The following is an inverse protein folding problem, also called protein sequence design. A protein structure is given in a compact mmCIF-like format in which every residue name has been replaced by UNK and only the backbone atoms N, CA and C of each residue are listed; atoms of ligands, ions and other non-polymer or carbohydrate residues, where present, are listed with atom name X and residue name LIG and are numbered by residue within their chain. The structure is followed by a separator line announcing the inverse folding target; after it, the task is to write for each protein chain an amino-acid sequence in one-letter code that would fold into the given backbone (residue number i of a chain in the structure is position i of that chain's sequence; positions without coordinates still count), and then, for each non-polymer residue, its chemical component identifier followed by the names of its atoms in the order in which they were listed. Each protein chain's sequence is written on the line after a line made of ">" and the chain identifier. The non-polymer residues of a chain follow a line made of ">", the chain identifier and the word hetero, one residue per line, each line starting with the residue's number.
data_IF_795784015673
#
_entry.id   IF_795784015673
#
_cell.length_a   1.000
_cell.length_b   1.000
_cell.length_c   1.000
_cell.angle_alpha   90.00
_cell.angle_beta   90.00
_cell.angle_gamma   90.00
#
_symmetry.space_group_name_H-M   'P 1'
#
loop_
_entity.id
_entity.type
_entity.pdbx_description
1 polymer ?
#
# COMPACT_ATOMS: atom_id res chain seq x y z
N UNK A 1 -5.62 -50.91 -32.41
CA UNK A 1 -7.06 -50.49 -31.81
C UNK A 1 -6.72 -49.97 -30.80
N UNK A 2 -7.09 -48.53 -30.11
CA UNK A 2 -7.81 -47.69 -30.35
C UNK A 2 -8.66 -46.92 -29.57
N UNK A 3 -7.75 -45.79 -29.11
CA UNK A 3 -8.47 -45.24 -27.63
C UNK A 3 -7.87 -43.39 -27.71
N UNK A 4 -7.43 -43.22 -28.32
CA UNK A 4 -7.60 -41.61 -29.23
C UNK A 4 -9.02 -41.65 -29.65
N UNK A 5 -10.39 -41.15 -28.64
CA UNK A 5 -11.02 -40.30 -28.88
C UNK A 5 -11.04 -38.68 -28.75
N UNK A 6 -10.29 -38.45 -29.83
CA UNK A 6 -11.21 -36.85 -30.08
C UNK A 6 -12.52 -36.91 -29.63
N UNK A 7 -12.41 -36.36 -28.16
CA UNK A 7 -13.75 -35.56 -27.64
C UNK A 7 -13.93 -34.11 -28.60
N UNK A 8 -14.91 -34.72 -29.47
CA UNK A 8 -15.50 -33.62 -30.49
C UNK A 8 -15.25 -32.17 -29.37
N UNK A 9 -14.56 -31.34 -30.43
CA UNK A 9 -14.59 -29.91 -29.70
C UNK A 9 -16.04 -29.60 -29.53
N UNK A 10 -16.86 -29.40 -28.23
CA UNK A 10 -17.81 -28.85 -28.10
C UNK A 10 -17.63 -27.26 -28.27
N UNK A 11 -18.32 -26.64 -29.60
CA UNK A 11 -18.09 -25.40 -29.39
C UNK A 11 -18.83 -24.70 -27.98
N UNK A 12 -17.70 -24.41 -27.27
CA UNK A 12 -17.73 -23.44 -26.48
C UNK A 12 -18.90 -22.55 -26.26
N UNK A 13 -19.92 -22.14 -25.63
CA UNK A 13 -20.92 -21.12 -25.97
C UNK A 13 -20.12 -19.88 -25.24
N UNK A 14 -19.81 -19.06 -26.28
CA UNK A 14 -19.24 -17.75 -25.17
C UNK A 14 -20.35 -17.33 -24.65
N UNK A 15 -19.65 -17.77 -23.38
CA UNK A 15 -20.16 -17.02 -22.02
C UNK A 15 -19.69 -15.63 -22.10
N UNK A 16 -20.38 -14.87 -21.06
CA UNK A 16 -20.40 -13.74 -21.14
C UNK A 16 -20.57 -13.09 -19.60
N UNK A 17 -19.66 -12.60 -18.42
CA UNK A 17 -20.02 -12.00 -17.00
C UNK A 17 -20.03 -10.88 -17.15
N UNK A 18 -20.94 -9.95 -16.79
CA UNK A 18 -21.06 -8.03 -16.45
C UNK A 18 -20.32 -7.80 -17.19
N UNK A 19 -20.88 -8.69 -18.96
CA UNK A 19 -20.78 -7.68 -20.20
C UNK A 19 -19.24 -8.39 -20.65
N UNK A 20 -18.80 -9.06 -20.16
CA UNK A 20 -16.75 -9.32 -20.51
C UNK A 20 -17.31 -11.05 -20.67
N UNK A 21 -16.73 -11.20 -21.81
CA UNK A 21 -16.18 -12.55 -22.19
C UNK A 21 -15.05 -13.35 -21.14
N UNK A 22 -16.54 -14.54 -20.99
CA UNK A 22 -15.38 -15.16 -19.95
C UNK A 22 -14.75 -16.64 -20.94
N UNK A 23 -13.24 -16.35 -20.48
CA UNK A 23 -12.07 -17.24 -20.95
C UNK A 23 -12.12 -18.64 -20.74
N UNK A 24 -12.06 -18.98 -19.28
CA UNK A 24 -12.30 -19.77 -18.37
C UNK A 24 -12.73 -19.31 -17.10
N UNK A 25 -13.67 -20.07 -16.39
CA UNK A 25 -14.21 -19.99 -15.00
C UNK A 25 -14.18 -21.49 -14.44
N UNK A 26 -13.17 -21.36 -13.22
CA UNK A 26 -13.46 -22.29 -11.90
C UNK A 26 -13.95 -21.82 -11.00
N UNK A 27 -14.92 -22.59 -10.20
CA UNK A 27 -16.30 -22.53 -9.47
C UNK A 27 -15.71 -23.34 -7.94
N UNK A 28 -14.42 -23.40 -7.65
CA UNK A 28 -14.05 -24.84 -6.76
C UNK A 28 -14.03 -26.31 -7.29
N UNK A 29 -13.50 -26.75 -6.52
CA UNK A 29 -14.46 -28.92 -6.76
C UNK A 29 -13.85 -29.20 -4.80
N UNK A 30 -13.91 -30.72 -5.15
CA UNK A 30 -13.40 -31.34 -4.22
C UNK A 30 -12.05 -30.88 -3.29
N UNK A 31 -11.10 -29.99 -3.90
CA UNK A 31 -9.90 -30.34 -4.10
C UNK A 31 -9.39 -28.54 -3.31
N UNK A 32 -10.58 -27.84 -3.79
CA UNK A 32 -10.63 -26.79 -3.67
C UNK A 32 -12.11 -26.01 -3.64
N UNK A 33 -12.58 -26.53 -2.43
CA UNK A 33 -13.93 -26.27 -2.09
C UNK A 33 -13.67 -24.91 -1.94
N UNK A 34 -14.95 -24.03 -2.76
CA UNK A 34 -15.24 -22.31 -2.89
C UNK A 34 -16.70 -22.40 -2.36
N UNK A 35 -16.89 -21.46 -1.14
CA UNK A 35 -18.25 -21.91 -0.63
C UNK A 35 -18.88 -20.18 -1.32
N UNK A 36 -20.16 -20.49 -1.88
CA UNK A 36 -20.80 -19.61 -2.85
C UNK A 36 -22.27 -19.12 -1.82
N UNK A 37 -23.13 -18.15 -2.12
CA UNK A 37 -24.10 -17.99 -1.36
C UNK A 37 -24.18 -17.22 0.07
N UNK A 38 -23.00 -16.70 0.83
CA UNK A 38 -22.56 -16.01 1.90
C UNK A 38 -23.89 -15.38 1.96
N UNK A 39 -24.27 -15.08 3.35
CA UNK A 39 -25.29 -14.44 4.05
C UNK A 39 -24.27 -12.57 3.71
N UNK A 40 -24.35 -12.11 2.00
CA UNK A 40 -23.55 -10.73 2.46
C UNK A 40 -24.55 -9.79 2.80
N UNK A 41 -25.90 -9.91 2.94
CA UNK A 41 -26.61 -8.75 3.60
C UNK A 41 -25.87 -8.72 5.11
N UNK A 42 -26.12 -9.77 5.86
CA UNK A 42 -25.25 -9.68 7.63
C UNK A 42 -23.77 -9.30 7.24
N UNK A 43 -23.01 -9.38 6.57
CA UNK A 43 -21.51 -9.88 6.32
C UNK A 43 -21.52 -8.51 5.81
N UNK A 44 -21.81 -7.41 4.98
CA UNK A 44 -21.37 -5.98 4.35
C UNK A 44 -23.10 -4.70 4.80
N UNK A 45 -23.83 -5.53 5.26
CA UNK A 45 -24.99 -4.63 5.43
C UNK A 45 -25.55 -3.01 4.92
N UNK A 46 -25.23 -3.46 3.40
CA UNK A 46 -24.88 -2.51 2.13
C UNK A 46 -26.08 -2.77 1.30
N UNK A 47 -26.60 -1.74 0.49
CA UNK A 47 -27.42 -1.12 -0.46
C UNK A 47 -27.01 -2.21 -1.91
N UNK A 48 -25.89 -2.22 -2.18
CA UNK A 48 -25.47 -3.18 -3.67
C UNK A 48 -25.20 -4.15 -3.10
N UNK A 49 -25.55 -5.32 -2.23
CA UNK A 49 -25.49 -6.71 -1.97
C UNK A 49 -26.38 -7.36 -2.70
N UNK A 50 -27.14 -6.81 -3.25
CA UNK A 50 -27.88 -7.81 -4.93
C UNK A 50 -26.96 -8.44 -5.57
N UNK A 51 -25.90 -7.52 -5.95
CA UNK A 51 -24.94 -7.61 -7.03
C UNK A 51 -24.01 -9.33 -7.09
N UNK A 52 -23.84 -9.31 -5.38
CA UNK A 52 -23.66 -10.61 -4.68
C UNK A 52 -24.10 -11.56 -4.72
N UNK A 53 -25.65 -11.32 -3.90
CA UNK A 53 -26.55 -12.16 -4.05
C UNK A 53 -27.11 -12.54 -5.60
N UNK A 54 -26.91 -12.34 -6.14
CA UNK A 54 -27.32 -12.46 -7.45
C UNK A 54 -25.99 -13.07 -8.75
N UNK A 55 -24.77 -12.20 -8.71
CA UNK A 55 -23.97 -12.31 -9.63
C UNK A 55 -22.80 -12.42 -8.78
N UNK A 56 -22.94 -13.16 -7.52
CA UNK A 56 -21.48 -13.67 -6.92
C UNK A 56 -19.90 -14.47 -7.94
N UNK A 57 -21.11 -15.50 -8.54
CA UNK A 57 -19.61 -16.25 -9.68
C UNK A 57 -19.45 -15.53 -10.94
N UNK A 58 -20.13 -14.15 -10.67
CA UNK A 58 -19.74 -13.62 -12.41
C UNK A 58 -19.20 -12.97 -12.25
N UNK A 59 -18.48 -12.11 -11.03
CA UNK A 59 -17.72 -11.87 -10.37
C UNK A 59 -16.04 -11.96 -10.64
N UNK A 60 -14.91 -10.90 -11.18
CA UNK A 60 -13.63 -11.79 -10.95
C UNK A 60 -13.15 -11.48 -9.59
N UNK A 61 -12.87 -12.98 -9.25
CA UNK A 61 -12.24 -13.46 -8.02
C UNK A 61 -10.55 -13.53 -8.16
N UNK A 62 -9.87 -12.54 -7.37
CA UNK A 62 -8.28 -13.10 -7.50
C UNK A 62 -7.40 -13.13 -6.33
N UNK A 63 -7.00 -13.69 -6.16
CA UNK A 63 -6.21 -13.59 -4.54
C UNK A 63 -5.29 -12.69 -4.35
N UNK A 64 -5.46 -11.84 -3.06
CA UNK A 64 -4.93 -10.94 -2.39
C UNK A 64 -3.56 -11.21 -2.35
N UNK A 65 -2.55 -11.82 -3.38
CA UNK A 65 -1.27 -12.06 -2.90
C UNK A 65 -0.33 -10.92 -2.67
N UNK A 66 0.21 -9.72 -2.89
CA UNK A 66 0.00 -8.19 -3.19
C UNK A 66 0.08 -8.16 -1.59
N UNK A 67 -0.86 -7.98 -0.73
CA UNK A 67 -1.37 -7.51 0.33
C UNK A 67 -1.29 -8.20 1.51
N UNK A 68 -1.69 -9.68 1.04
CA UNK A 68 -2.25 -10.68 2.11
C UNK A 68 -1.08 -12.42 1.48
N UNK A 69 -0.11 -12.21 1.58
CA UNK A 69 0.63 -13.35 0.19
C UNK A 69 0.27 -14.52 1.23
N UNK A 70 0.28 -14.42 2.74
CA UNK A 70 0.23 -15.91 3.94
C UNK A 70 -1.46 -16.48 4.02
N UNK A 71 -1.95 -17.39 4.94
CA UNK A 71 -2.82 -17.42 5.02
C UNK A 71 -3.81 -16.53 5.70
N UNK A 72 -4.87 -16.23 5.91
CA UNK A 72 -5.65 -15.19 6.88
C UNK A 72 -5.58 -15.44 8.20
N UNK A 73 -5.38 -14.66 8.65
CA UNK A 73 -6.19 -14.70 10.34
C UNK A 73 -7.01 -14.29 10.89
N UNK A 74 -7.66 -14.83 11.71
CA UNK A 74 -8.63 -14.38 12.31
C UNK A 74 -9.18 -13.21 12.66
N UNK A 75 -7.95 -12.24 12.62
CA UNK A 75 -8.08 -10.97 13.41
C UNK A 75 -8.26 -10.24 11.90
N UNK A 76 -7.96 -10.58 11.16
CA UNK A 76 -8.13 -9.69 9.48
C UNK A 76 -10.06 -9.68 9.44
N UNK A 77 -10.56 -10.49 10.43
CA UNK A 77 -11.98 -9.75 9.88
C UNK A 77 -12.39 -8.93 10.80
N UNK A 78 -11.44 -8.20 12.16
CA UNK A 78 -11.68 -6.60 12.46
C UNK A 78 -10.82 -6.07 11.84
N UNK A 79 -9.30 -6.09 11.02
CA UNK A 79 -8.55 -5.14 11.06
C UNK A 79 -8.19 -5.54 9.48
N UNK A 80 -8.70 -5.46 8.54
CA UNK A 80 -8.64 -5.18 6.72
C UNK A 80 -8.41 -4.27 6.17
N UNK A 81 -8.22 -4.11 5.28
CA UNK A 81 -8.01 -3.05 4.15
C UNK A 81 -9.58 -3.48 3.03
N UNK A 82 -10.11 -4.59 3.27
CA UNK A 82 -10.77 -4.68 2.17
C UNK A 82 -12.49 -4.16 2.97
N UNK A 83 -13.45 -4.56 1.87
CA UNK A 83 -14.77 -3.60 2.70
C UNK A 83 -15.17 -5.75 3.78
N UNK A 84 -15.41 -4.93 4.65
CA UNK A 84 -16.15 -6.32 6.06
C UNK A 84 -17.29 -5.26 6.36
N UNK A 85 -17.62 -6.08 7.11
CA UNK A 85 -18.99 -5.61 8.41
C UNK A 85 -18.93 -4.74 8.93
N UNK A 86 -17.74 -4.58 9.95
CA UNK A 86 -17.04 -3.14 10.26
C UNK A 86 -16.20 -2.30 9.69
N UNK A 87 -15.29 -2.49 8.91
CA UNK A 87 -14.47 -1.95 7.87
C UNK A 87 -14.81 -1.64 6.99
N UNK A 88 -15.43 -0.55 6.26
CA UNK A 88 -15.88 -0.08 4.91
C UNK A 88 -14.88 0.93 4.24
N UNK A 89 -13.66 0.69 4.34
CA UNK A 89 -12.63 1.66 3.84
C UNK A 89 -12.74 1.54 2.29
N UNK A 90 -13.11 0.72 1.39
CA UNK A 90 -12.78 0.43 -0.08
C UNK A 90 -14.32 1.39 -0.71
N UNK A 91 -15.54 0.96 0.03
CA UNK A 91 -16.76 1.56 0.17
C UNK A 91 -16.75 3.03 0.08
N UNK A 92 -16.00 4.06 0.99
CA UNK A 92 -16.06 4.69 1.62
C UNK A 92 -15.39 5.39 0.49
N UNK A 93 -14.22 4.99 -0.26
CA UNK A 93 -13.34 5.46 -1.08
C UNK A 93 -14.19 5.43 -2.26
N UNK A 94 -14.84 4.47 -2.99
CA UNK A 94 -15.99 4.72 -4.05
C UNK A 94 -17.07 5.69 -4.06
N UNK A 95 -17.85 5.58 -2.68
CA UNK A 95 -18.70 6.78 -2.53
C UNK A 95 -18.21 7.90 -2.52
N UNK A 96 -17.09 8.20 -1.89
CA UNK A 96 -16.63 9.67 -1.61
C UNK A 96 -15.98 10.17 -2.70
N UNK A 97 -15.37 9.53 -4.13
CA UNK A 97 -15.13 9.72 -5.31
C UNK A 97 -16.46 10.09 -6.34
N UNK A 98 -17.50 8.53 -5.89
CA UNK A 98 -17.85 9.12 -7.17
C UNK A 98 -17.46 7.99 -7.84
N UNK A 99 -16.47 6.78 -7.51
CA UNK A 99 -15.83 6.60 -8.65
C UNK A 99 -16.37 5.50 -9.68
N UNK A 100 -16.08 5.27 -10.73
CA UNK A 100 -16.80 4.56 -11.47
C UNK A 100 -16.11 3.41 -12.02
N UNK A 101 -15.25 3.12 -11.17
CA UNK A 101 -14.18 1.96 -11.14
C UNK A 101 -15.17 0.35 -10.14
N UNK A 102 -16.11 1.52 -9.13
CA UNK A 102 -16.86 0.05 -8.81
C UNK A 102 -17.52 0.68 -7.39
N UNK A 103 -18.33 -0.01 -6.77
CA UNK A 103 -19.01 0.43 -5.51
C UNK A 103 -18.66 0.09 -4.30
N UNK A 104 -18.10 -1.10 -4.09
CA UNK A 104 -17.63 -2.12 -2.97
C UNK A 104 -15.81 -2.78 -3.50
N UNK A 105 -15.75 -2.93 -2.31
CA UNK A 105 -14.47 -3.95 -2.91
C UNK A 105 -14.03 -4.95 -1.75
N UNK A 106 -15.11 -5.92 -1.07
CA UNK A 106 -15.06 -7.17 -0.39
C UNK A 106 -14.10 -8.32 -1.35
N UNK A 107 -13.95 -9.34 0.03
CA UNK A 107 -13.00 -10.15 0.06
C UNK A 107 -13.66 -11.28 0.83
N UNK A 108 -13.25 -12.64 0.67
CA UNK A 108 -13.48 -14.15 1.32
C UNK A 108 -11.74 -14.79 1.01
N UNK A 109 -12.08 -15.27 2.48
CA UNK A 109 -10.68 -16.50 2.68
C UNK A 109 -11.67 -17.81 1.75
N UNK A 110 -10.47 -18.27 1.41
CA UNK A 110 -10.83 -19.78 0.20
C UNK A 110 -9.65 -20.40 0.56
N UNK A 111 -9.42 -22.18 0.97
CA UNK A 111 -8.66 -22.81 1.43
C UNK A 111 -7.36 -21.76 1.95
N UNK A 112 -7.91 -20.73 2.51
CA UNK A 112 -6.80 -20.15 4.06
C UNK A 112 -6.51 -18.52 3.10
N UNK A 113 -6.56 -18.61 2.33
CA UNK A 113 -6.38 -17.59 1.01
C UNK A 113 -7.26 -16.29 1.06
N UNK A 114 -7.07 -15.20 1.13
CA UNK A 114 -7.62 -13.90 1.02
C UNK A 114 -8.03 -14.16 -0.97
N UNK A 115 -9.18 -14.29 -1.47
CA UNK A 115 -9.15 -13.63 -2.25
C UNK A 115 -10.50 -12.36 -2.12
N UNK A 116 -10.18 -11.39 -3.35
CA UNK A 116 -10.92 -10.32 -3.56
C UNK A 116 -11.75 -10.10 -4.88
N UNK A 117 -12.51 -9.03 -4.59
CA UNK A 117 -13.50 -8.67 -6.20
C UNK A 117 -13.68 -7.02 -5.96
N UNK A 118 -13.84 -6.64 -6.76
CA UNK A 118 -14.89 -5.51 -7.43
C UNK A 118 -15.67 -5.45 -7.63
N UNK A 119 -16.79 -4.71 -6.55
CA UNK A 119 -18.11 -4.89 -7.44
C UNK A 119 -18.13 -3.65 -7.95
N UNK A 120 -18.46 -4.03 -9.56
CA UNK A 120 -19.27 -3.02 -10.69
C UNK A 120 -20.06 -2.26 -10.47
N UNK A 121 -20.02 -0.50 -11.06
CA UNK A 121 -21.12 0.11 -11.51
C UNK A 121 -21.59 -0.56 -12.64
N UNK A 122 -22.72 -1.21 -13.22
CA UNK A 122 -23.44 -1.83 -14.17
C UNK A 122 -24.30 -0.86 -14.95
N UNK A 123 -25.07 0.57 -13.95
CA UNK A 123 -26.14 1.37 -14.93
C UNK A 123 -25.20 2.14 -15.76
N UNK A 124 -25.06 2.16 -17.50
CA UNK A 124 -24.58 2.64 -17.93
C UNK A 124 -24.82 4.39 -17.98
N UNK A 125 -25.79 5.23 -17.31
CA UNK A 125 -25.99 6.25 -16.76
C UNK A 125 -25.29 7.07 -15.76
N UNK A 126 -25.32 5.95 -14.89
CA UNK A 126 -24.69 6.06 -13.36
C UNK A 126 -22.71 6.26 -13.71
N UNK A 127 -22.92 5.18 -14.86
CA UNK A 127 -21.12 5.08 -15.13
C UNK A 127 -20.60 6.64 -15.74
N UNK A 128 -21.75 6.91 -16.52
CA UNK A 128 -21.14 8.27 -17.44
C UNK A 128 -21.51 9.19 -17.31
N UNK A 129 -22.12 9.60 -15.74
CA UNK A 129 -22.49 10.90 -14.29
C UNK A 129 -21.22 10.58 -13.72
N UNK A 130 -21.15 9.39 -12.97
CA UNK A 130 -20.07 9.43 -12.27
C UNK A 130 -18.14 9.29 -12.73
N UNK A 131 -18.20 9.07 -13.70
CA UNK A 131 -17.21 9.45 -14.51
C UNK A 131 -16.35 11.12 -14.72
N UNK A 132 -18.36 11.48 -15.31
CA UNK A 132 -17.71 13.21 -15.36
C UNK A 132 -17.90 13.32 -13.86
N UNK A 133 -18.41 12.93 -12.94
CA UNK A 133 -17.72 13.79 -11.98
C UNK A 133 -16.62 13.47 -10.91
N UNK A 134 -15.83 12.13 -11.59
CA UNK A 134 -14.66 11.67 -10.81
C UNK A 134 -13.76 12.50 -11.74
N UNK A 135 -13.60 12.42 -12.90
CA UNK A 135 -12.58 13.51 -13.75
C UNK A 135 -12.99 14.90 -13.29
N UNK A 136 -13.97 14.95 -12.99
CA UNK A 136 -13.92 17.14 -12.32
C UNK A 136 -13.29 16.98 -10.66
N UNK A 137 -13.40 15.71 -9.62
CA UNK A 137 -13.42 16.61 -8.82
C UNK A 137 -12.19 15.81 -7.82
N UNK A 138 -11.16 14.58 -8.89
CA UNK A 138 -9.97 14.16 -9.20
C UNK A 138 -8.91 15.47 -8.97
N UNK A 139 -8.31 16.38 -9.64
CA UNK A 139 -7.79 17.39 -9.50
C UNK A 139 -7.99 18.37 -8.42
N UNK A 140 -9.17 18.54 -8.07
CA UNK A 140 -9.24 19.63 -6.44
C UNK A 140 -8.81 18.63 -5.52
N UNK A 141 -9.13 17.47 -5.62
CA UNK A 141 -8.33 16.74 -4.41
C UNK A 141 -6.86 16.80 -4.37
N UNK A 142 -6.03 16.59 -5.91
CA UNK A 142 -4.55 16.63 -5.80
C UNK A 142 -4.13 18.09 -5.45
N UNK A 143 -5.51 19.07 -5.76
CA UNK A 143 -4.78 20.52 -5.14
C UNK A 143 -4.56 21.18 -3.95
N UNK A 144 -5.78 20.48 -3.55
CA UNK A 144 -6.04 20.55 -2.12
C UNK A 144 -5.28 19.84 -0.71
N UNK A 145 -4.78 18.73 -1.60
CA UNK A 145 -4.42 17.64 -0.71
C UNK A 145 -3.53 17.79 0.64
N UNK A 146 -1.85 18.50 0.22
CA UNK A 146 -1.37 18.75 0.73
C UNK A 146 -1.65 19.61 1.95
N UNK A 147 -2.42 20.58 1.55
CA UNK A 147 -2.65 21.43 2.52
C UNK A 147 -3.49 21.34 3.65
N UNK A 148 -4.51 20.24 3.16
CA UNK A 148 -5.62 19.39 4.24
C UNK A 148 -4.84 18.46 5.21
N UNK A 149 -3.43 17.91 4.00
CA UNK A 149 -2.95 16.61 5.14
C UNK A 149 -1.99 17.34 6.12
N UNK A 150 -1.12 18.63 5.69
CA UNK A 150 -0.49 19.47 6.84
C UNK A 150 -1.65 19.43 8.10
N UNK A 151 -2.45 20.57 7.55
CA UNK A 151 -3.40 21.48 8.53
C UNK A 151 -4.57 20.18 9.19
N UNK A 152 -5.17 19.28 8.56
CA UNK A 152 -5.83 18.42 9.27
C UNK A 152 -5.62 16.80 9.46
N UNK A 153 -5.38 16.62 8.35
CA UNK A 153 -5.08 14.80 8.57
C UNK A 153 -4.34 14.32 8.90
N UNK A 154 -2.93 14.72 8.80
CA UNK A 154 -1.73 14.37 9.95
C UNK A 154 -1.76 14.76 11.26
N UNK A 155 -2.36 15.91 11.76
CA UNK A 155 -2.65 15.95 13.00
C UNK A 155 -3.42 15.05 13.72
N UNK A 156 -5.13 14.58 12.74
CA UNK A 156 -5.76 13.39 13.50
C UNK A 156 -5.28 12.40 13.51
N UNK A 157 -4.11 12.11 12.41
CA UNK A 157 -3.34 10.37 12.93
C UNK A 157 -2.67 10.54 14.08
N UNK A 158 -1.82 11.59 13.98
CA UNK A 158 -0.79 11.40 15.18
C UNK A 158 -1.18 12.16 17.10
N UNK A 159 -2.45 12.79 16.87
CA UNK A 159 -3.38 12.63 17.86
C UNK A 159 -4.37 11.02 18.47
N UNK A 160 -4.37 10.15 17.24
CA UNK A 160 -4.95 8.78 17.43
C UNK A 160 -3.81 7.93 17.75
N UNK A 161 -2.50 8.28 16.94
CA UNK A 161 -1.80 7.29 17.58
C UNK A 161 -1.05 7.96 19.19
N UNK A 162 -0.63 8.63 19.56
CA UNK A 162 -0.79 9.44 20.96
C UNK A 162 -1.43 9.01 21.43
N UNK A 163 -3.08 8.72 21.48
CA UNK A 163 -3.91 8.19 22.39
C UNK A 163 -3.78 7.04 22.66
N UNK A 164 -3.55 5.89 21.39
CA UNK A 164 -2.70 4.52 21.81
C UNK A 164 -2.05 4.21 22.13
N UNK A 165 -1.06 4.77 21.60
CA UNK A 165 0.82 4.22 22.03
C UNK A 165 0.84 4.57 23.47
N UNK A 166 0.09 5.86 24.32
CA UNK A 166 -0.06 5.75 25.69
C UNK A 166 -0.81 5.54 26.39
N UNK A 167 -1.58 4.20 25.81
CA UNK A 167 -2.48 3.90 26.79
C UNK A 167 -1.93 2.72 27.85
N UNK A 168 -2.79 2.95 29.30
CA UNK A 168 -1.42 2.27 30.38
C UNK A 168 -2.18 1.00 30.14
N UNK A 169 -1.99 -0.25 28.75
CA UNK A 169 -1.79 -1.46 28.63
C UNK A 169 -2.14 -2.50 30.17
N UNK A 170 -0.97 -2.18 30.75
CA UNK A 170 -0.47 -3.36 31.82
C UNK A 170 -1.76 -2.88 32.91
N UNK A 171 -2.34 -1.90 33.31
CA UNK A 171 -2.99 -1.03 34.55
C UNK A 171 -4.16 -1.20 34.02
N UNK A 172 -5.03 -1.35 32.86
CA UNK A 172 -6.41 -1.19 32.35
C UNK A 172 -6.70 -3.14 32.65
N UNK A 173 -8.12 -2.95 33.29
CA UNK A 173 -8.66 -3.87 33.50
C UNK A 173 -9.34 -4.49 32.18
N UNK A 174 -10.14 -5.89 31.98
CA UNK A 174 -10.43 -6.21 31.35
C UNK A 174 -11.45 -5.57 29.60
N UNK A 175 -12.67 -5.12 30.75
CA UNK A 175 -13.40 -3.80 30.29
C UNK A 175 -13.29 -3.12 29.78
N UNK A 176 -11.81 -2.15 30.30
CA UNK A 176 -11.12 -0.96 29.66
C UNK A 176 -10.59 -1.40 28.66
N UNK A 177 -9.94 -2.83 28.44
CA UNK A 177 -8.94 -2.81 26.96
C UNK A 177 -10.32 -3.64 26.02
N UNK A 178 -11.42 -4.14 26.60
CA UNK A 178 -12.43 -4.19 24.99
C UNK A 178 -12.53 -2.86 25.11
N UNK A 179 -13.22 -1.89 25.58
CA UNK A 179 -13.52 -0.69 25.53
C UNK A 179 -12.67 0.35 24.26
N UNK A 180 -11.60 -0.02 24.54
CA UNK A 180 -10.26 0.12 23.70
C UNK A 180 -10.51 -0.13 22.90
N UNK A 181 -10.46 -1.69 22.56
CA UNK A 181 -10.76 -2.22 21.43
C UNK A 181 -11.42 -1.89 20.14
N UNK A 182 -12.67 -1.61 20.56
CA UNK A 182 -13.87 -0.70 19.77
C UNK A 182 -13.00 0.65 19.35
N UNK A 183 -12.70 1.45 20.09
CA UNK A 183 -12.01 3.12 20.18
C UNK A 183 -10.84 2.76 18.82
N UNK A 184 -9.96 1.59 18.75
CA UNK A 184 -8.87 1.03 17.87
C UNK A 184 -9.55 0.83 16.66
N UNK A 185 -10.67 -0.32 16.79
CA UNK A 185 -11.67 -0.10 15.02
C UNK A 185 -12.45 1.16 14.89
N UNK A 186 -12.92 2.07 15.62
CA UNK A 186 -12.69 3.53 14.86
C UNK A 186 -11.82 4.20 14.58
N UNK A 187 -10.47 4.10 15.09
CA UNK A 187 -9.46 4.90 14.94
C UNK A 187 -8.59 3.93 13.23
N UNK A 188 -9.04 2.95 13.35
CA UNK A 188 -8.32 2.09 12.25
C UNK A 188 -9.94 2.15 10.94
N UNK A 189 -10.43 2.48 10.93
CA UNK A 189 -11.54 2.40 9.93
C UNK A 189 -11.14 4.30 9.36
N UNK A 190 -10.97 4.77 10.48
CA UNK A 190 -11.05 6.40 10.23
C UNK A 190 -9.57 6.69 8.98
N UNK A 191 -8.59 6.03 9.73
CA UNK A 191 -6.76 6.31 9.24
C UNK A 191 -7.18 5.36 7.72
N UNK A 192 -7.99 3.95 7.72
CA UNK A 192 -7.71 4.02 6.19
C UNK A 192 -8.79 5.24 5.12
N UNK A 193 -10.02 5.51 5.63
CA UNK A 193 -10.84 6.45 5.06
C UNK A 193 -9.87 7.75 4.47
N UNK A 194 -8.59 7.99 5.86
CA UNK A 194 -7.60 8.78 5.28
C UNK A 194 -6.83 8.60 4.14
N UNK A 195 -6.25 7.34 4.38
CA UNK A 195 -5.40 6.38 3.06
C UNK A 195 -6.18 6.76 2.05
N UNK A 196 -7.29 6.57 1.68
CA UNK A 196 -8.01 6.41 0.27
C UNK A 196 -7.78 7.90 -0.27
N UNK A 197 -8.16 8.83 0.68
CA UNK A 197 -8.07 10.38 0.59
C UNK A 197 -6.71 11.20 -0.07
N UNK A 198 -5.84 10.11 0.46
CA UNK A 198 -4.40 10.08 -0.27
C UNK A 198 -4.00 9.81 -1.43
N UNK A 199 -4.35 8.34 -1.47
CA UNK A 199 -3.93 7.36 -2.45
C UNK A 199 -4.97 8.15 -3.98
N UNK A 200 -5.91 8.34 -3.41
CA UNK A 200 -6.87 8.54 -4.66
C UNK A 200 -6.28 10.40 -5.43
N UNK A 201 -5.60 11.04 -4.67
CA UNK A 201 -5.10 12.60 -4.34
C UNK A 201 -4.03 12.52 -5.60
N UNK A 202 -3.49 11.37 -4.96
CA UNK A 202 -1.91 11.12 -5.55
C UNK A 202 -2.21 10.52 -7.35
N UNK A 203 -3.09 9.49 -7.32
CA UNK A 203 -3.06 8.64 -8.51
C UNK A 203 -3.67 10.01 -9.30
N UNK A 204 -4.60 10.71 -8.84
CA UNK A 204 -4.85 11.55 -10.05
C UNK A 204 -4.21 12.36 -10.79
N UNK A 205 -3.38 12.84 -9.57
CA UNK A 205 -1.98 13.89 -9.90
C UNK A 205 -1.22 12.95 -11.49
N UNK A 206 -0.97 12.31 -10.66
CA UNK A 206 -0.02 11.33 -11.24
C UNK A 206 -0.73 10.57 -13.38
N UNK A 207 -2.04 10.14 -13.21
CA UNK A 207 -2.49 10.16 -13.94
C UNK A 207 -2.72 11.30 -14.93
N UNK A 208 -3.32 12.51 -14.13
CA UNK A 208 -3.14 13.54 -15.19
C UNK A 208 -2.17 13.98 -16.09
N UNK A 209 -0.68 14.15 -14.95
CA UNK A 209 0.64 14.04 -15.69
C UNK A 209 0.86 13.17 -16.97
N UNK A 210 0.11 11.63 -16.76
CA UNK A 210 0.80 10.81 -17.69
C UNK A 210 -0.11 11.04 -18.76
N UNK A 211 -1.27 11.22 -18.67
CA UNK A 211 -1.97 11.51 -19.72
C UNK A 211 -2.01 13.24 -20.64
N UNK A 212 -1.34 13.91 -19.87
CA UNK A 212 -0.80 15.07 -20.80
C UNK A 212 -0.14 14.78 -21.44
N UNK A 213 0.95 14.33 -21.28
CA UNK A 213 2.41 13.85 -22.20
C UNK A 213 1.67 12.88 -22.90
N UNK A 214 1.18 11.91 -22.67
CA UNK A 214 0.43 10.73 -23.84
C UNK A 214 -0.04 11.51 -24.84
N UNK A 215 -0.96 13.08 -24.66
CA UNK A 215 -1.31 13.55 -25.25
C UNK A 215 -0.71 14.54 -25.96
N UNK A 216 -0.17 15.17 -25.94
CA UNK A 216 1.63 15.59 -26.39
C UNK A 216 2.17 14.37 -27.50
N UNK A 217 3.08 14.07 -27.17
CA UNK A 217 3.01 12.66 -27.80
C UNK A 217 2.72 11.91 -28.68
N UNK A 218 1.70 11.88 -28.35
CA UNK A 218 1.05 10.52 -28.97
C UNK A 218 1.23 9.22 -28.32
N UNK A 219 0.45 8.45 -28.59
CA UNK A 219 0.14 6.80 -28.05
C UNK A 219 1.80 6.18 -28.73
N UNK A 220 1.60 6.20 -29.60
CA UNK A 220 3.39 5.47 -30.29
C UNK A 220 4.59 5.96 -29.68
N UNK A 221 4.95 7.37 -28.97
CA UNK A 221 5.66 7.65 -28.67
C UNK A 221 5.54 7.38 -27.01
N UNK A 222 4.46 7.70 -26.48
CA UNK A 222 4.25 7.50 -25.09
C UNK A 222 4.52 6.27 -24.70
N UNK A 223 4.14 5.25 -25.43
CA UNK A 223 4.01 3.46 -24.80
C UNK A 223 5.46 3.17 -25.00
N UNK A 224 6.65 3.56 -25.73
CA UNK A 224 8.41 3.83 -25.54
C UNK A 224 8.52 2.83 -24.20
N UNK A 225 9.48 2.15 -23.71
CA UNK A 225 10.18 2.03 -22.68
C UNK A 225 11.18 2.86 -22.39
N UNK A 226 11.48 4.16 -23.02
CA UNK A 226 12.17 5.18 -22.84
C UNK A 226 11.37 5.86 -22.06
N UNK A 227 9.74 6.18 -23.09
CA UNK A 227 9.01 7.20 -22.10
C UNK A 227 8.46 7.09 -20.67
N UNK A 228 8.08 5.84 -20.96
CA UNK A 228 7.78 4.71 -19.42
C UNK A 228 8.99 4.56 -18.41
N UNK A 229 9.89 4.23 -18.87
CA UNK A 229 10.76 4.82 -18.04
C UNK A 229 11.27 6.06 -17.51
N UNK A 230 11.45 6.70 -17.76
CA UNK A 230 11.18 8.44 -17.61
C UNK A 230 10.18 9.02 -16.59
N UNK A 231 8.94 8.47 -17.32
CA UNK A 231 7.89 9.02 -15.82
C UNK A 231 7.78 8.61 -14.44
N UNK A 232 8.49 7.21 -14.62
CA UNK A 232 8.89 6.06 -13.65
C UNK A 232 9.69 6.75 -12.47
N UNK A 233 10.73 7.05 -13.63
CA UNK A 233 11.50 8.02 -12.30
C UNK A 233 11.51 9.25 -11.69
N UNK A 234 11.10 10.00 -13.41
CA UNK A 234 10.37 11.40 -12.97
C UNK A 234 9.02 11.19 -10.88
N UNK A 235 8.48 9.99 -10.83
CA UNK A 235 7.46 9.98 -9.92
C UNK A 235 8.02 9.25 -8.61
N UNK A 236 8.98 8.97 -8.74
CA UNK A 236 9.96 8.87 -7.46
C UNK A 236 9.72 9.35 -6.45
N UNK A 237 9.81 9.21 -5.53
CA UNK A 237 9.26 10.28 -4.05
C UNK A 237 11.05 10.33 -3.47
N UNK A 238 11.20 11.74 -3.41
CA UNK A 238 12.71 12.17 -3.25
C UNK A 238 12.72 12.92 -1.60
N UNK A 239 11.31 12.97 -0.96
CA UNK A 239 11.52 13.16 0.34
C UNK A 239 10.28 12.91 1.28
N UNK A 240 10.07 11.80 2.07
CA UNK A 240 9.53 10.81 2.73
C UNK A 240 10.20 10.37 4.03
N UNK A 241 9.06 9.86 5.12
CA UNK A 241 8.97 9.15 5.99
C UNK A 241 10.47 7.77 6.03
N UNK A 242 10.18 7.25 4.65
CA UNK A 242 11.37 6.18 4.65
C UNK A 242 12.70 6.64 4.20
N UNK A 243 12.84 7.88 3.82
CA UNK A 243 14.42 8.48 3.83
C UNK A 243 14.33 9.09 4.78
N UNK A 244 13.72 9.33 5.89
CA UNK A 244 13.98 10.12 7.67
C UNK A 244 14.24 9.19 8.06
N UNK A 245 13.91 7.78 8.00
CA UNK A 245 14.17 6.46 8.72
C UNK A 245 15.45 5.60 8.31
N UNK A 246 15.96 5.79 7.11
CA UNK A 246 16.90 5.38 6.48
C UNK A 246 18.49 6.41 6.86
N UNK A 247 17.84 7.71 7.26
CA UNK A 247 19.03 8.30 7.67
C UNK A 247 19.49 8.23 8.65
N UNK A 248 18.49 7.78 9.46
CA UNK A 248 19.05 7.51 11.59
C UNK A 248 19.63 6.30 11.01
N UNK A 249 19.14 5.21 10.43
CA UNK A 249 19.73 3.83 10.10
C UNK A 249 21.26 4.07 9.90
N UNK A 250 21.77 5.02 8.81
CA UNK A 250 22.95 5.43 8.27
C UNK A 250 23.74 6.40 9.49
N UNK A 251 23.21 6.88 9.78
CA UNK A 251 23.93 7.83 11.62
C UNK A 251 24.09 6.67 12.81
N UNK A 252 23.68 5.49 12.65
CA UNK A 252 23.28 4.79 14.07
C UNK A 252 24.82 3.72 13.09
N UNK A 253 24.55 3.37 11.68
CA UNK A 253 26.00 2.62 11.29
C UNK A 253 27.28 3.48 11.11
N UNK A 254 27.45 4.49 11.19
CA UNK A 254 28.36 5.32 11.04
C UNK A 254 28.98 5.54 12.86
N UNK A 255 28.02 5.35 13.90
CA UNK A 255 28.49 5.46 15.28
C UNK A 255 29.05 4.09 15.24
N UNK A 256 28.27 2.96 14.47
CA UNK A 256 29.17 1.45 14.96
C UNK A 256 30.50 1.54 14.45
N UNK A 257 30.76 2.21 12.59
CA UNK A 257 31.70 2.40 12.74
C UNK A 257 32.78 2.67 12.75
N UNK A 258 32.78 4.08 13.59
CA UNK A 258 33.85 4.33 14.63
C UNK A 258 34.06 3.79 15.55
N UNK A 259 33.17 3.01 16.27
CA UNK A 259 33.69 2.71 17.67
C UNK A 259 34.43 1.48 17.66
N UNK A 260 34.86 0.83 17.39
CA UNK A 260 35.97 0.05 17.49
C UNK A 260 35.46 -1.51 18.11
N UNK A 261 35.40 -1.57 19.52
CA UNK A 261 34.45 -2.31 20.47
C UNK A 261 33.25 -2.96 19.42
N UNK A 262 32.31 -1.87 19.51
CA UNK A 262 30.74 -2.04 18.76
C UNK A 262 31.21 -2.65 17.27
N UNK A 263 31.91 -2.16 16.57
CA UNK A 263 32.15 -2.96 15.27
C UNK A 263 32.44 -4.28 15.01
N UNK A 264 33.25 -4.75 16.21
CA UNK A 264 34.04 -5.58 15.89
C UNK A 264 32.71 -6.72 16.41
N UNK A 265 31.85 -6.97 17.56
CA UNK A 265 30.56 -6.94 18.07
C UNK A 265 30.01 -6.90 17.04
N UNK A 266 29.95 -6.38 15.95
CA UNK A 266 28.92 -6.40 14.43
C UNK A 266 29.67 -6.88 13.39
N UNK A 267 30.67 -7.14 13.37
CA UNK A 267 31.43 -7.69 12.56
C UNK A 267 31.56 -9.39 12.86
N UNK A 268 31.52 -9.34 13.81
CA UNK A 268 31.88 -10.80 14.70
C UNK A 268 30.91 -12.24 14.21
N UNK A 269 31.01 -13.04 14.42
CA UNK A 269 29.97 -14.32 13.66
C UNK A 269 29.07 -14.67 14.46
N UNK A 270 28.42 -14.12 15.90
CA UNK A 270 27.70 -14.06 16.03
C UNK A 270 25.89 -13.75 15.63
N UNK A 271 24.78 -14.10 16.28
CA UNK A 271 23.65 -13.99 15.87
C UNK A 271 23.29 -12.63 16.01
N UNK A 272 22.08 -12.26 15.35
CA UNK A 272 21.57 -10.76 15.34
C UNK A 272 20.85 -10.48 16.91
N UNK A 273 20.48 -11.76 17.56
CA UNK A 273 20.28 -11.91 18.97
C UNK A 273 21.22 -11.36 19.71
N UNK A 274 21.98 -12.54 19.29
CA UNK A 274 23.46 -12.19 20.18
C UNK A 274 23.90 -11.01 20.58
N UNK A 275 24.36 -10.60 19.12
CA UNK A 275 24.85 -8.90 19.04
C UNK A 275 23.32 -7.96 19.60
N UNK A 276 22.50 -8.02 19.64
CA UNK A 276 21.94 -7.22 20.64
C UNK A 276 22.01 -7.68 22.06
N UNK A 277 21.85 -8.48 22.76
CA UNK A 277 22.49 -8.98 23.51
C UNK A 277 23.41 -8.42 24.55
N UNK A 278 24.61 -8.46 23.50
CA UNK A 278 25.84 -8.10 24.23
C UNK A 278 26.01 -6.38 23.74
N UNK A 279 25.39 -6.13 22.82
CA UNK A 279 25.14 -4.81 22.88
C UNK A 279 24.72 -3.72 24.07
N UNK A 280 24.04 -3.73 24.80
CA UNK A 280 23.33 -3.50 26.12
C UNK A 280 24.30 -3.90 27.53
N UNK A 281 24.98 -4.76 27.19
CA UNK A 281 26.08 -5.07 28.42
C UNK A 281 27.52 -4.35 27.92
N UNK A 282 27.50 -3.88 26.94
CA UNK A 282 28.66 -3.16 26.32
C UNK A 282 28.87 -1.88 26.50
N UNK A 283 29.43 -0.98 27.63
CA UNK A 283 29.77 0.04 27.70
C UNK A 283 30.55 1.28 27.25
N UNK A 284 30.77 0.71 26.11
CA UNK A 284 31.03 1.49 24.60
C UNK A 284 29.75 1.80 23.72
N UNK A 285 28.71 0.42 23.77
CA UNK A 285 27.63 0.45 23.19
C UNK A 285 26.51 0.71 23.34
N UNK A 286 26.85 1.71 24.92
CA UNK A 286 25.52 2.60 25.30
C UNK A 286 24.76 3.74 24.43
N UNK A 287 25.69 3.95 24.14
CA UNK A 287 24.83 5.54 23.46
C UNK A 287 24.35 4.61 21.53
N UNK A 288 24.73 3.52 20.92
CA UNK A 288 24.41 3.12 20.23
C UNK A 288 23.20 2.58 20.28
N UNK A 289 23.32 1.70 21.86
CA UNK A 289 22.03 0.34 22.14
C UNK A 289 21.00 1.72 22.07
N UNK A 290 20.95 3.23 22.80
CA UNK A 290 19.73 4.13 22.95
C UNK A 290 19.77 4.27 21.78
N UNK A 291 20.25 4.81 20.93
CA UNK A 291 19.72 5.67 19.64
C UNK A 291 18.83 4.46 18.82
N UNK A 292 19.64 2.97 18.74
CA UNK A 292 18.48 1.92 18.24
C UNK A 292 17.22 2.23 19.13
N UNK A 293 16.85 2.02 20.51
CA UNK A 293 16.05 1.80 21.31
C UNK A 293 14.87 3.29 20.57
N UNK A 294 15.24 4.21 20.28
CA UNK A 294 14.28 5.77 19.96
C UNK A 294 14.46 5.20 18.57
N UNK A 295 14.70 4.71 17.46
CA UNK A 295 14.92 4.31 16.09
C UNK A 295 13.23 3.31 15.98
N UNK A 296 13.31 2.27 17.29
CA UNK A 296 12.21 1.35 16.87
C UNK A 296 11.08 1.47 17.78
N UNK A 297 11.35 3.03 18.64
CA UNK A 297 10.27 3.69 19.24
C UNK A 297 9.25 4.55 18.18
N UNK A 298 10.30 5.22 17.36
CA UNK A 298 9.86 5.75 16.65
C UNK A 298 9.41 5.07 15.00
N UNK A 299 10.25 4.50 14.32
CA UNK A 299 10.24 3.70 12.85
C UNK A 299 9.93 2.09 12.95
N UNK A 300 10.09 1.43 14.37
CA UNK A 300 10.17 -0.06 14.41
C UNK A 300 8.71 -0.73 14.66
N UNK A 301 7.31 0.05 14.89
CA UNK A 301 5.87 -0.23 14.88
C UNK A 301 5.50 -1.01 13.26
N UNK A 302 6.39 -1.50 12.48
CA UNK A 302 6.31 -2.16 11.01
C UNK A 302 6.72 -3.61 11.16
N UNK A 303 6.00 -4.55 10.43
CA UNK A 303 6.30 -5.40 10.37
C UNK A 303 7.06 -5.81 8.22
N UNK A 304 7.17 -6.60 8.34
CA UNK A 304 7.61 -6.64 6.50
C UNK A 304 6.09 -7.38 5.63
N UNK A 305 5.32 -7.58 6.42
CA UNK A 305 3.68 -7.27 5.83
C UNK A 305 2.97 -6.70 6.22
N UNK A 306 2.43 -5.47 5.85
CA UNK A 306 1.85 -4.61 6.76
C UNK A 306 0.52 -4.64 7.00
N UNK A 307 -0.37 -5.63 6.41
CA UNK A 307 -1.24 -6.07 6.39
C UNK A 307 -1.55 -7.83 7.28
N UNK A 308 -0.62 -8.34 7.92
CA UNK A 308 -0.53 -9.15 8.62
C UNK A 308 0.05 -8.91 10.00
N UNK A 309 -0.88 -9.71 10.96
CA UNK A 309 -0.68 -9.60 12.48
C UNK A 309 -0.13 -10.64 13.04
N UNK A 310 0.63 -11.74 12.81
CA UNK A 310 1.49 -12.72 13.36
C UNK A 310 2.76 -12.71 13.16
N UNK A 311 3.26 -11.55 12.77
CA UNK A 311 4.61 -11.04 12.73
C UNK A 311 4.99 -10.08 13.42
N UNK A 312 6.35 -10.35 14.11
CA UNK A 312 6.49 -9.21 14.85
C UNK A 312 7.08 -8.11 14.55
N UNK A 313 6.33 -6.97 15.05
CA UNK A 313 7.21 -5.44 14.61
C UNK A 313 8.74 -5.78 15.19
N UNK A 314 9.43 -4.59 14.36
CA UNK A 314 10.63 -4.44 14.81
C UNK A 314 10.86 -3.90 16.07
N UNK A 315 10.01 -3.07 17.17
CA UNK A 315 10.02 -2.96 18.26
C UNK A 315 10.24 -4.08 19.02
N UNK A 316 8.98 -5.42 18.48
CA UNK A 316 8.75 -6.22 19.22
C UNK A 316 9.94 -7.25 19.09
N UNK A 317 10.56 -6.95 18.05
CA UNK A 317 12.06 -7.90 17.98
C UNK A 317 12.86 -7.25 16.70
N UNK A 318 13.76 -6.26 18.22
CA UNK A 318 14.68 -5.74 17.95
C UNK A 318 16.00 -6.55 16.47
N UNK A 319 16.48 -7.71 16.64
CA UNK A 319 17.71 -8.37 15.87
C UNK A 319 17.14 -7.71 14.13
N UNK A 320 16.31 -7.71 13.84
CA UNK A 320 15.92 -7.60 12.76
C UNK A 320 16.62 -6.30 12.43
N UNK A 321 16.48 -4.93 13.16
CA UNK A 321 17.59 -3.85 13.00
C UNK A 321 19.06 -3.67 12.84
N UNK A 322 19.45 -4.98 13.82
CA UNK A 322 21.12 -5.47 13.81
C UNK A 322 21.17 -6.03 12.92
N UNK A 323 20.14 -6.72 12.29
CA UNK A 323 20.54 -7.12 10.55
C UNK A 323 20.95 -6.22 9.43
N UNK A 324 19.69 -5.12 9.52
CA UNK A 324 20.04 -3.98 8.42
C UNK A 324 21.19 -3.25 8.89
N UNK A 325 21.66 -2.98 9.93
CA UNK A 325 22.78 -2.31 10.13
C UNK A 325 24.21 -3.34 9.94
N UNK A 326 24.28 -4.07 10.08
CA UNK A 326 25.42 -5.38 9.71
C UNK A 326 25.51 -5.15 8.15
N UNK A 327 24.51 -5.19 7.57
CA UNK A 327 24.10 -5.01 6.00
C UNK A 327 24.85 -3.72 5.70
N UNK A 328 24.31 -3.02 5.75
CA UNK A 328 25.11 -1.38 6.06
C UNK A 328 26.24 -1.36 6.39
N UNK A 329 26.63 -1.76 7.76
CA UNK A 329 28.08 -1.49 7.63
C UNK A 329 29.54 -2.73 6.65
N UNK A 330 28.67 -3.34 6.64
CA UNK A 330 29.10 -4.59 5.12
C UNK A 330 29.25 -3.84 3.84
N UNK A 331 28.83 -3.38 3.37
CA UNK A 331 28.21 -3.07 2.32
C UNK A 331 28.68 -1.44 1.87
N UNK A 332 28.97 -0.53 3.19
CA UNK A 332 29.45 0.58 3.68
C UNK A 332 28.38 1.74 3.34
N UNK A 333 27.03 1.23 3.38
CA UNK A 333 26.32 1.96 2.57
C UNK A 333 25.72 3.75 2.90
N UNK A 334 25.80 4.48 2.13
CA UNK A 334 25.68 5.71 1.93
C UNK A 334 24.50 6.39 1.88
N UNK A 335 23.76 6.78 2.78
CA UNK A 335 22.99 7.70 2.53
C UNK A 335 22.76 8.77 1.95
N UNK A 336 23.86 9.76 2.29
CA UNK A 336 23.59 10.75 1.71
C UNK A 336 23.91 10.98 -0.25
N UNK A 337 25.22 9.82 -0.41
CA UNK A 337 25.31 9.24 -2.03
C UNK A 337 23.86 8.98 -2.80
N UNK A 338 22.93 8.08 -1.93
CA UNK A 338 21.77 7.88 -2.13
C UNK A 338 20.54 8.55 -2.94
N UNK A 339 20.95 9.35 -1.62
CA UNK A 339 19.97 10.61 -1.80
C UNK A 339 20.14 11.78 -2.64
N UNK A 340 21.44 11.86 -3.18
CA UNK A 340 21.74 12.84 -4.29
C UNK A 340 22.00 11.82 -5.38
N UNK A 341 22.07 10.61 -5.58
CA UNK A 341 21.68 9.76 -6.54
C UNK A 341 20.49 9.84 -7.14
N UNK A 342 19.66 9.67 -5.69
CA UNK A 342 17.88 9.60 -6.73
C UNK A 342 17.31 10.96 -7.10
N UNK A 343 17.89 12.43 -6.59
CA UNK A 343 17.27 13.63 -6.37
C UNK A 343 17.97 13.85 -8.33
N UNK A 344 19.27 13.23 -8.78
CA UNK A 344 20.18 13.77 -9.80
C UNK A 344 19.55 12.93 -10.94
N UNK A 345 19.37 11.91 -10.60
CA UNK A 345 18.42 10.78 -11.71
C UNK A 345 16.72 10.90 -12.13
N UNK A 346 16.39 11.78 -11.21
CA UNK A 346 14.65 12.41 -11.39
C UNK A 346 14.98 13.71 -12.26
N UNK A 347 15.89 14.62 -11.54
CA UNK A 347 16.41 16.04 -12.51
C UNK A 347 16.72 15.75 -14.15
N UNK A 348 17.34 14.40 -14.30
CA UNK A 348 17.64 14.28 -15.58
C UNK A 348 16.58 13.76 -16.36
N UNK A 349 15.78 12.52 -15.41
CA UNK A 349 14.62 11.99 -16.48
C UNK A 349 13.97 13.48 -16.44
N UNK A 350 13.52 14.59 -16.32
CA UNK A 350 13.17 15.17 -16.01
C UNK A 350 13.31 16.60 -17.05
N UNK A 351 14.52 16.47 -17.02
CA UNK A 351 15.64 17.30 -18.64
C UNK A 351 15.15 16.52 -19.83
N UNK A 352 15.55 15.38 -19.80
CA UNK A 352 14.94 14.47 -21.15
C UNK A 352 13.84 14.57 -21.06
N UNK A 353 12.37 14.50 -21.01
CA UNK A 353 11.18 14.31 -21.04
C UNK A 353 10.96 15.55 -21.46
N UNK A 354 11.62 16.56 -20.69
CA UNK A 354 11.11 18.19 -21.53
C UNK A 354 12.13 18.37 -22.36
N UNK A 355 12.78 17.48 -23.37
CA UNK A 355 13.86 18.01 -24.68
C UNK A 355 12.63 17.24 -25.49
N UNK A 356 11.97 16.12 -24.92
CA UNK A 356 10.35 15.62 -26.35
C UNK A 356 9.27 16.65 -26.18
N UNK A 357 9.29 17.62 -25.33
CA UNK A 357 7.98 18.12 -25.65
C UNK A 357 8.17 19.55 -26.14
N UNK A 358 7.20 19.79 -27.32
CA UNK A 358 7.35 21.02 -27.94
C UNK A 358 7.27 21.99 -27.22
N UNK A 359 7.65 23.12 -27.41
CA UNK A 359 7.99 24.16 -26.79
C UNK A 359 7.04 25.27 -26.32
N UNK A 360 6.01 25.38 -26.96
CA UNK A 360 4.50 25.62 -26.54
C UNK A 360 3.54 24.70 -25.49
N UNK A 361 4.27 23.56 -25.44
CA UNK A 361 3.58 22.88 -24.64
C UNK A 361 4.56 22.56 -23.17
N UNK A 362 5.43 23.39 -22.77
CA UNK A 362 6.33 22.60 -21.68
C UNK A 362 5.84 23.44 -20.38
N UNK A 363 5.14 24.45 -20.33
CA UNK A 363 4.75 24.76 -19.08
C UNK A 363 3.69 24.38 -18.56
N UNK A 364 2.88 23.34 -19.87
CA UNK A 364 1.32 22.58 -19.34
C UNK A 364 2.01 21.44 -18.73
N UNK A 365 3.10 20.97 -19.54
CA UNK A 365 3.73 19.64 -18.84
C UNK A 365 4.39 19.53 -17.26
N UNK A 366 5.25 21.07 -17.38
CA UNK A 366 5.82 21.42 -16.38
C UNK A 366 4.96 21.79 -15.22
N UNK A 367 3.43 22.35 -15.17
CA UNK A 367 2.84 22.27 -14.10
C UNK A 367 2.03 21.19 -13.90
N UNK A 368 1.88 20.19 -14.20
CA UNK A 368 1.15 18.84 -14.40
C UNK A 368 2.52 17.98 -13.56
N UNK A 369 3.34 17.89 -14.25
CA UNK A 369 4.57 17.54 -13.58
C UNK A 369 4.73 18.04 -11.65
N UNK A 370 4.77 19.04 -11.40
CA UNK A 370 5.21 19.36 -10.24
C UNK A 370 4.55 19.45 -9.34
N UNK A 371 2.85 19.22 -9.85
CA UNK A 371 1.88 19.02 -8.71
C UNK A 371 1.92 17.44 -8.65
N UNK A 372 2.62 16.22 -9.78
CA UNK A 372 2.05 14.96 -9.48
C UNK A 372 3.44 14.68 -8.57
N UNK A 373 4.95 15.38 -8.79
CA UNK A 373 6.27 15.28 -7.70
C UNK A 373 5.51 15.70 -6.21
N UNK A 374 5.37 16.89 -6.36
CA UNK A 374 4.32 17.13 -4.94
C UNK A 374 3.82 15.87 -3.86
N UNK A 375 2.79 15.47 -4.88
CA UNK A 375 2.10 14.31 -4.32
C UNK A 375 2.78 12.86 -4.53
N UNK A 376 3.83 13.04 -4.69
CA UNK A 376 4.62 11.96 -4.55
C UNK A 376 5.77 12.44 -3.39
N UNK A 377 5.47 12.41 -2.01
CA UNK A 377 6.17 13.07 -0.95
C UNK A 377 6.80 11.72 -0.63
#
# INVERSE_FOLDING_TARGET
>A
MGLFSRKKEEEKKEEYALGSKVIEKFLGDDYFPVKWGENWDKDLNVEWVTVLKEHEKDLHWWRSDLHNPHPALPIMELFTWWDTKLIKSTEYMYRRFWSPTGRAWPAKVVNGYVYTTIIPRTDPDELRISGKYFMKILPIYADIFLDQWDKRYLPEIKKNLEFIFNYPYEEASLGELMWLLEEMIDIYDRHWKLHWILNFAQFASFLDFRETVRQILGDEKYNTPEVQDLLARILVSTDDVNWDSLKILYEIKEAVKTNSAVRTLFESPKTDEEVWEELQKLEEGKEIYERIVKFLKEYGRKSLYVYEYDLPTWEEYPPTVIAQLRTYLAMDYDFYADKEWIITDQKEAIEKLMEMIPEDKKELVKEKMERAIRMAP
#
